data_IF_049616903277
#
_entry.id   IF_049616903277
#
_cell.length_a   1.000
_cell.length_b   1.000
_cell.length_c   1.000
_cell.angle_alpha   90.00
_cell.angle_beta   90.00
_cell.angle_gamma   90.00
#
_symmetry.space_group_name_H-M   'P 1'
#
loop_
_entity.id
_entity.type
_entity.pdbx_description
1 polymer ?
#
# COMPACT_ATOMS: atom_id res chain seq x y z
N UNK A 1 -21.12 -47.94 -28.16
CA UNK A 1 -19.68 -48.15 -26.94
C UNK A 1 -19.40 -46.53 -27.04
N UNK A 2 -19.61 -45.86 -25.73
CA UNK A 2 -19.71 -44.79 -25.69
C UNK A 2 -18.24 -44.14 -25.72
N UNK A 3 -17.19 -43.53 -26.37
CA UNK A 3 -16.29 -42.91 -26.27
C UNK A 3 -16.36 -41.38 -25.36
N UNK A 4 -15.93 -41.03 -24.53
CA UNK A 4 -15.87 -40.00 -23.45
C UNK A 4 -14.91 -39.13 -24.36
N UNK A 5 -15.28 -37.91 -24.29
CA UNK A 5 -14.77 -36.71 -24.74
C UNK A 5 -13.66 -36.54 -23.78
N UNK A 6 -13.73 -36.80 -22.36
CA UNK A 6 -12.98 -36.88 -21.60
C UNK A 6 -11.77 -37.68 -21.94
N UNK A 7 -11.84 -38.83 -22.31
CA UNK A 7 -10.74 -39.66 -22.32
C UNK A 7 -9.81 -39.27 -23.76
N UNK A 8 -10.27 -38.92 -24.09
CA UNK A 8 -9.51 -38.37 -25.70
C UNK A 8 -8.59 -37.10 -25.41
N UNK A 9 -8.80 -35.91 -24.36
CA UNK A 9 -8.83 -35.21 -23.84
C UNK A 9 -7.06 -35.13 -22.90
N UNK A 10 -7.55 -36.37 -22.31
CA UNK A 10 -6.37 -37.14 -21.22
C UNK A 10 -5.12 -37.79 -22.46
N UNK A 11 -5.46 -38.32 -23.35
CA UNK A 11 -4.54 -39.09 -23.70
C UNK A 11 -4.08 -37.87 -25.20
N UNK A 12 -4.52 -37.04 -25.50
CA UNK A 12 -3.52 -35.76 -25.83
C UNK A 12 -3.28 -35.06 -25.28
N UNK A 13 -3.27 -34.80 -24.14
CA UNK A 13 -2.49 -34.03 -22.79
C UNK A 13 -1.13 -34.78 -22.61
N UNK A 14 -1.65 -36.09 -22.26
CA UNK A 14 -0.54 -37.10 -22.01
C UNK A 14 0.89 -37.37 -22.99
N UNK A 15 0.56 -37.23 -24.04
CA UNK A 15 1.39 -36.98 -25.14
C UNK A 15 1.90 -36.34 -25.46
N UNK A 16 1.73 -34.88 -25.33
CA UNK A 16 2.50 -33.48 -24.92
C UNK A 16 3.25 -33.27 -23.73
N UNK A 17 3.18 -34.29 -22.69
CA UNK A 17 3.82 -34.29 -21.63
C UNK A 17 5.11 -35.29 -21.66
N UNK A 18 4.71 -36.22 -22.86
CA UNK A 18 6.01 -37.50 -22.85
C UNK A 18 6.76 -36.69 -23.63
N UNK A 19 6.41 -35.72 -24.95
CA UNK A 19 7.90 -35.48 -25.65
C UNK A 19 8.20 -34.10 -25.08
N UNK A 20 7.92 -33.66 -24.15
CA UNK A 20 8.81 -32.39 -22.97
C UNK A 20 9.85 -32.79 -22.15
N UNK A 21 9.93 -34.23 -21.85
CA UNK A 21 10.90 -35.23 -20.86
C UNK A 21 12.09 -35.47 -21.52
N UNK A 22 12.77 -34.42 -22.98
CA UNK A 22 14.10 -34.98 -23.59
C UNK A 22 14.71 -34.24 -24.43
N UNK A 23 15.07 -33.02 -23.24
CA UNK A 23 15.91 -31.92 -23.51
C UNK A 23 16.77 -31.23 -22.72
N UNK A 24 17.74 -31.79 -22.82
CA UNK A 24 18.99 -30.74 -22.10
C UNK A 24 19.22 -29.37 -22.37
N UNK A 25 18.70 -28.25 -21.32
CA UNK A 25 18.54 -27.00 -21.82
C UNK A 25 20.04 -26.35 -21.53
N UNK A 26 20.90 -26.36 -22.55
CA UNK A 26 21.98 -25.19 -23.22
C UNK A 26 21.18 -23.97 -22.96
N UNK A 27 21.59 -23.35 -21.87
CA UNK A 27 20.83 -22.10 -22.15
C UNK A 27 21.91 -21.02 -22.42
N UNK A 28 21.62 -20.70 -24.20
CA UNK A 28 22.73 -19.80 -24.93
C UNK A 28 21.27 -18.26 -24.47
N UNK A 29 22.07 -17.37 -24.04
CA UNK A 29 21.59 -16.01 -23.70
C UNK A 29 22.00 -15.47 -25.26
N UNK A 30 20.69 -14.97 -25.96
CA UNK A 30 20.68 -13.90 -27.42
C UNK A 30 19.93 -12.91 -26.18
N UNK A 31 20.63 -11.95 -26.17
CA UNK A 31 20.08 -10.47 -25.74
C UNK A 31 19.67 -10.13 -26.95
N UNK A 32 18.36 -9.96 -27.61
CA UNK A 32 18.14 -9.33 -28.57
C UNK A 32 17.45 -7.79 -27.64
N UNK A 33 17.58 -7.02 -28.41
CA UNK A 33 17.18 -5.61 -28.35
C UNK A 33 15.74 -5.70 -28.37
N UNK A 34 14.12 -4.97 -27.72
CA UNK A 34 12.77 -4.47 -28.09
C UNK A 34 12.94 -4.21 -29.44
N UNK A 35 14.28 -3.54 -29.89
CA UNK A 35 14.23 -2.56 -30.99
C UNK A 35 14.60 -3.55 -32.13
N UNK A 36 15.28 -4.65 -31.94
CA UNK A 36 16.00 -5.74 -33.37
C UNK A 36 14.41 -6.46 -33.31
N UNK A 37 13.46 -6.94 -32.30
CA UNK A 37 12.29 -7.33 -32.52
C UNK A 37 11.39 -6.49 -33.58
N UNK A 38 11.16 -5.08 -33.03
CA UNK A 38 10.23 -4.21 -33.53
C UNK A 38 10.66 -4.03 -35.27
N UNK A 39 12.07 -4.01 -35.12
CA UNK A 39 12.52 -3.91 -36.56
C UNK A 39 12.48 -4.74 -37.58
N UNK A 40 12.37 -6.49 -36.96
CA UNK A 40 11.59 -7.70 -37.72
C UNK A 40 10.59 -7.52 -37.81
N UNK A 41 9.67 -6.73 -37.25
CA UNK A 41 8.33 -6.97 -37.23
C UNK A 41 7.89 -5.91 -38.36
N UNK A 42 8.31 -4.67 -38.27
CA UNK A 42 8.39 -3.69 -39.70
C UNK A 42 8.66 -4.09 -41.18
N UNK A 43 9.87 -4.98 -40.87
CA UNK A 43 10.17 -5.44 -41.98
C UNK A 43 9.21 -6.94 -42.59
N UNK A 44 8.73 -7.87 -41.86
CA UNK A 44 7.80 -8.65 -42.24
C UNK A 44 6.28 -8.00 -42.82
N UNK A 45 5.92 -6.83 -41.78
CA UNK A 45 4.51 -5.75 -42.33
C UNK A 45 5.07 -5.42 -43.92
N UNK A 46 5.98 -4.92 -43.93
CA UNK A 46 6.41 -4.65 -45.54
C UNK A 46 6.39 -5.66 -46.13
N UNK A 47 6.21 -6.58 -46.17
CA UNK A 47 6.87 -8.06 -47.17
C UNK A 47 5.17 -8.31 -47.10
N UNK A 48 4.45 -8.65 -46.10
CA UNK A 48 3.00 -8.37 -46.47
C UNK A 48 2.09 -7.59 -46.84
N UNK A 49 2.24 -6.48 -47.00
CA UNK A 49 1.84 -5.53 -47.35
C UNK A 49 2.04 -5.41 -49.08
N UNK A 50 3.83 -5.80 -49.51
CA UNK A 50 3.81 -5.91 -50.72
C UNK A 50 2.77 -7.48 -51.42
N UNK A 51 2.93 -8.28 -50.57
CA UNK A 51 2.17 -9.08 -50.84
C UNK A 51 0.63 -9.15 -51.22
N UNK A 52 -0.01 -8.38 -50.35
CA UNK A 52 -1.48 -7.57 -50.40
C UNK A 52 -1.48 -6.94 -51.74
N UNK A 53 -1.03 -5.83 -51.67
CA UNK A 53 -0.72 -5.24 -53.12
C UNK A 53 -0.57 -6.26 -54.26
N UNK A 54 0.01 -7.57 -54.23
CA UNK A 54 0.11 -8.10 -55.44
C UNK A 54 -1.51 -9.11 -55.91
N UNK A 55 -2.28 -9.06 -54.69
CA UNK A 55 -3.00 -9.52 -54.62
C UNK A 55 -4.53 -9.18 -55.02
N UNK A 56 -4.29 -8.03 -54.45
CA UNK A 56 -5.92 -6.85 -54.37
C UNK A 56 -6.00 -5.71 -55.44
N UNK A 57 -6.67 -5.79 -55.99
CA UNK A 57 -6.89 -4.93 -57.27
C UNK A 57 -7.47 -3.64 -57.50
N UNK A 58 -8.38 -3.42 -56.37
CA UNK A 58 -9.11 -2.76 -55.78
C UNK A 58 -8.33 -1.43 -54.73
N UNK A 59 -8.27 -0.24 -55.47
CA UNK A 59 -7.87 1.14 -54.21
C UNK A 59 -8.63 0.83 -52.76
N UNK A 60 -9.98 0.24 -52.61
CA UNK A 60 -11.05 0.33 -51.70
C UNK A 60 -9.76 -0.68 -50.49
N UNK A 61 -9.35 -1.84 -51.06
CA UNK A 61 -9.15 -2.88 -50.49
C UNK A 61 -7.76 -2.45 -49.31
N UNK A 62 -6.77 -1.82 -50.54
CA UNK A 62 -5.65 -1.47 -50.23
C UNK A 62 -5.84 -0.28 -49.02
N UNK A 63 -6.42 0.61 -48.82
CA UNK A 63 -6.63 0.76 -47.90
C UNK A 63 -7.88 0.61 -46.64
N UNK A 64 -8.36 -0.36 -46.73
CA UNK A 64 -8.87 -1.19 -45.58
C UNK A 64 -7.75 -1.96 -45.07
N UNK A 65 -6.57 -2.23 -45.74
CA UNK A 65 -5.07 -3.21 -45.41
C UNK A 65 -4.49 -2.05 -44.55
N UNK A 66 -4.14 -1.16 -45.24
CA UNK A 66 -3.46 -0.06 -44.85
C UNK A 66 -3.59 0.62 -43.28
N UNK A 67 -5.28 0.58 -43.28
CA UNK A 67 -6.05 1.02 -41.83
C UNK A 67 -5.35 0.28 -40.94
N UNK A 68 -6.02 -1.26 -41.04
CA UNK A 68 -5.66 -2.01 -39.95
C UNK A 68 -4.16 -2.50 -39.94
N UNK A 69 -2.98 -2.39 -40.67
CA UNK A 69 -1.78 -2.04 -40.24
C UNK A 69 -1.31 -1.05 -39.74
N UNK A 70 -1.43 -0.33 -40.00
CA UNK A 70 -1.45 1.35 -39.26
C UNK A 70 -1.83 1.40 -37.72
N UNK A 71 -3.10 0.38 -37.27
CA UNK A 71 -3.86 0.27 -35.99
C UNK A 71 -3.36 -0.77 -35.30
N UNK A 72 -2.90 -1.72 -35.78
CA UNK A 72 -1.49 -2.94 -34.95
C UNK A 72 -0.23 -2.46 -34.60
N UNK A 73 0.09 -1.25 -35.71
CA UNK A 73 1.59 -0.45 -35.17
C UNK A 73 1.42 0.24 -33.75
N UNK A 74 0.09 0.95 -33.96
CA UNK A 74 0.02 1.96 -32.87
C UNK A 74 -0.87 0.69 -31.99
N UNK A 75 -1.21 0.17 -31.89
CA UNK A 75 -1.10 -0.92 -30.77
C UNK A 75 -0.49 -1.36 -30.13
N UNK A 76 0.64 -1.50 -30.97
CA UNK A 76 2.23 -2.21 -30.83
C UNK A 76 2.93 -0.79 -29.91
N UNK A 77 2.89 0.01 -30.78
CA UNK A 77 3.62 1.47 -29.45
C UNK A 77 2.61 1.60 -28.60
N UNK A 78 1.59 1.73 -28.22
CA UNK A 78 0.71 2.13 -27.42
C UNK A 78 1.22 1.19 -25.85
N UNK A 79 2.03 -0.19 -25.70
CA UNK A 79 2.59 -0.56 -25.06
C UNK A 79 1.83 -0.92 -23.76
N UNK A 80 0.18 -1.10 -23.90
CA UNK A 80 -0.85 -0.97 -22.67
C UNK A 80 -1.91 -1.60 -23.35
N UNK A 81 -1.82 -3.03 -23.66
CA UNK A 81 -2.79 -4.05 -23.31
C UNK A 81 -2.94 -5.13 -22.49
N UNK A 82 -3.14 -4.16 -21.26
CA UNK A 82 -3.61 -4.23 -20.29
C UNK A 82 -5.12 -5.73 -20.61
N UNK A 83 -4.44 -7.02 -19.92
CA UNK A 83 -5.37 -7.97 -20.70
C UNK A 83 -7.07 -8.31 -20.04
N UNK A 84 -7.39 -7.56 -19.51
CA UNK A 84 -8.96 -6.64 -19.19
C UNK A 84 -8.89 -5.85 -18.41
N UNK A 85 -10.04 -5.06 -19.47
CA UNK A 85 -10.63 -3.60 -19.43
C UNK A 85 -12.06 -3.98 -19.40
N UNK A 86 -12.10 -4.04 -17.87
CA UNK A 86 -14.10 -4.42 -17.67
C UNK A 86 -14.26 -4.96 -16.16
N UNK A 87 -15.00 -4.54 -15.14
CA UNK A 87 -15.02 -4.57 -13.83
C UNK A 87 -15.91 -5.83 -13.81
N UNK A 88 -15.59 -7.21 -13.96
CA UNK A 88 -16.46 -8.42 -13.92
C UNK A 88 -15.67 -10.14 -13.64
N UNK A 89 -15.15 -9.77 -12.66
CA UNK A 89 -14.66 -11.16 -12.37
C UNK A 89 -14.53 -11.32 -10.81
N UNK A 90 -15.36 -11.42 -9.52
CA UNK A 90 -15.31 -11.15 -8.51
C UNK A 90 -14.52 -9.98 -7.48
N UNK A 91 -15.18 -9.33 -6.70
CA UNK A 91 -13.93 -8.51 -6.00
C UNK A 91 -12.50 -9.86 -5.71
N UNK A 92 -11.47 -9.57 -6.25
CA UNK A 92 -10.63 -10.44 -5.63
C UNK A 92 -10.46 -9.69 -4.68
N UNK A 93 -10.36 -11.02 -3.37
CA UNK A 93 -10.53 -10.78 -1.83
C UNK A 93 -9.18 -9.91 -1.81
N UNK A 94 -9.61 -9.05 -0.83
CA UNK A 94 -8.92 -7.61 -0.79
C UNK A 94 -7.65 -8.30 -0.47
N UNK A 95 -6.50 -7.84 -1.10
CA UNK A 95 -5.16 -8.40 -1.67
C UNK A 95 -4.70 -8.37 0.30
N UNK A 96 -4.24 -9.84 0.72
CA UNK A 96 -4.23 -9.61 2.24
C UNK A 96 -2.75 -8.88 2.62
N UNK A 97 -2.40 -7.95 2.34
CA UNK A 97 -0.86 -7.22 1.71
C UNK A 97 -1.16 -6.29 2.48
N UNK A 98 0.42 -5.98 3.18
CA UNK A 98 0.36 -5.03 4.38
C UNK A 98 1.96 -4.21 3.74
N UNK A 99 1.57 -2.72 3.55
CA UNK A 99 2.75 -2.09 2.58
C UNK A 99 3.69 -1.26 3.90
N UNK A 100 4.88 -1.40 4.06
CA UNK A 100 5.69 -0.77 5.21
C UNK A 100 6.88 0.13 4.17
N UNK A 101 6.76 1.53 4.44
CA UNK A 101 7.99 2.51 3.88
C UNK A 101 8.66 2.68 4.70
N UNK A 102 9.97 2.88 4.64
CA UNK A 102 11.27 3.49 5.12
C UNK A 102 11.78 4.49 4.45
N UNK A 103 12.15 5.47 5.11
CA UNK A 103 13.30 6.53 4.74
C UNK A 103 13.95 7.42 5.69
N UNK A 104 15.09 7.79 5.43
CA UNK A 104 15.73 8.77 6.14
C UNK A 104 15.57 10.37 5.88
N UNK A 105 14.96 10.84 6.75
CA UNK A 105 14.23 11.78 6.64
C UNK A 105 15.08 13.19 6.70
N UNK A 106 16.41 13.34 7.72
CA UNK A 106 17.34 14.23 7.42
C UNK A 106 16.43 15.14 8.55
N UNK A 107 15.75 14.96 9.69
CA UNK A 107 15.29 15.94 10.58
C UNK A 107 13.89 15.53 10.24
N UNK A 108 12.94 15.65 10.96
CA UNK A 108 11.19 15.74 10.60
C UNK A 108 10.28 16.80 10.67
N UNK A 109 10.57 17.79 11.52
CA UNK A 109 9.49 18.81 12.34
C UNK A 109 8.93 19.25 10.99
N UNK A 110 9.84 20.14 10.18
CA UNK A 110 9.81 21.17 9.06
C UNK A 110 9.14 20.27 8.16
N UNK A 111 8.86 19.14 7.93
CA UNK A 111 8.66 18.31 6.45
C UNK A 111 7.54 17.16 6.40
N UNK A 112 6.83 17.54 7.71
CA UNK A 112 5.29 16.74 7.88
C UNK A 112 4.51 16.65 6.53
N UNK A 113 4.16 18.46 6.55
CA UNK A 113 3.38 17.82 5.03
C UNK A 113 4.36 18.05 4.11
N UNK A 114 5.21 17.56 3.48
CA UNK A 114 5.35 16.87 2.37
C UNK A 114 4.95 15.39 2.48
N UNK A 115 5.60 14.68 3.57
CA UNK A 115 5.71 13.23 3.80
C UNK A 115 4.14 12.43 3.50
N UNK A 116 3.28 13.57 4.07
CA UNK A 116 1.78 13.55 4.71
C UNK A 116 1.41 12.68 3.47
N UNK A 117 1.76 13.20 1.84
CA UNK A 117 1.20 12.88 0.65
C UNK A 117 1.92 11.43 0.14
N UNK A 118 3.13 11.71 0.60
CA UNK A 118 3.99 10.24 0.50
C UNK A 118 3.47 8.99 1.01
N UNK A 119 3.29 9.66 2.25
CA UNK A 119 3.22 8.21 3.37
C UNK A 119 1.78 7.49 3.26
N UNK A 120 0.89 8.01 2.92
CA UNK A 120 -0.82 8.07 3.14
C UNK A 120 -1.12 6.96 2.51
N UNK A 121 -0.70 6.13 1.34
CA UNK A 121 -0.74 5.03 1.08
C UNK A 121 0.04 3.72 2.11
N UNK A 122 1.25 3.82 2.80
CA UNK A 122 1.88 3.03 3.37
C UNK A 122 1.24 2.56 4.78
N UNK A 123 0.73 1.43 4.99
CA UNK A 123 0.20 1.08 6.71
C UNK A 123 1.22 1.24 7.82
N UNK A 124 2.46 1.24 7.35
CA UNK A 124 3.43 1.13 8.61
C UNK A 124 4.64 2.04 7.76
N UNK A 125 4.97 3.21 8.60
CA UNK A 125 6.23 3.97 8.14
C UNK A 125 7.01 4.10 9.07
N UNK A 126 8.06 4.33 8.29
CA UNK A 126 9.38 4.09 9.73
C UNK A 126 10.45 5.56 9.10
N UNK A 127 10.90 6.34 9.75
CA UNK A 127 11.73 7.44 9.34
C UNK A 127 12.55 7.01 10.49
N UNK A 128 14.33 7.18 10.12
CA UNK A 128 15.59 7.30 11.02
C UNK A 128 15.79 8.96 10.04
N UNK A 129 16.55 9.10 11.03
CA UNK A 129 17.12 10.65 11.18
C UNK A 129 15.92 11.58 11.69
N UNK A 130 15.34 11.21 12.55
CA UNK A 130 13.89 11.92 13.15
C UNK A 130 14.22 13.46 13.41
N UNK A 131 15.39 13.79 14.92
CA UNK A 131 15.85 14.68 15.03
C UNK A 131 15.10 15.29 15.72
N UNK A 132 14.59 14.67 16.66
CA UNK A 132 13.42 14.87 17.57
C UNK A 132 14.47 14.94 19.04
N UNK A 133 13.61 15.47 20.27
CA UNK A 133 14.34 15.16 21.66
C UNK A 133 12.27 15.42 22.21
N UNK A 134 12.72 15.06 23.56
CA UNK A 134 11.79 15.03 24.46
C UNK A 134 10.83 15.74 24.71
N UNK A 135 11.26 17.20 24.31
CA UNK A 135 10.91 18.68 24.32
C UNK A 135 9.58 18.98 23.33
N UNK A 136 9.81 17.93 22.20
CA UNK A 136 8.58 18.02 21.00
C UNK A 136 7.06 17.34 21.60
N UNK A 137 6.15 17.75 21.74
CA UNK A 137 5.10 17.25 21.48
C UNK A 137 4.63 16.62 20.76
N UNK A 138 3.74 15.12 21.26
CA UNK A 138 3.79 13.81 19.88
C UNK A 138 2.53 14.41 19.65
N UNK A 139 1.86 15.82 19.60
CA UNK A 139 0.79 16.41 18.83
C UNK A 139 1.26 16.88 17.76
N UNK A 140 2.42 17.79 17.98
CA UNK A 140 2.82 18.53 16.96
C UNK A 140 3.33 17.53 16.23
N UNK A 141 3.82 16.81 16.00
CA UNK A 141 4.41 15.63 15.36
C UNK A 141 3.26 14.30 14.59
N UNK A 142 2.12 14.53 15.08
CA UNK A 142 0.84 13.71 14.64
C UNK A 142 0.52 14.04 13.35
N UNK A 143 0.50 12.68 12.46
CA UNK A 143 0.08 12.78 11.14
C UNK A 143 -1.75 12.09 10.99
N UNK A 144 -2.43 12.46 10.01
CA UNK A 144 -3.77 12.45 9.55
C UNK A 144 -4.01 10.85 9.43
N UNK A 145 -4.85 10.09 9.63
CA UNK A 145 -5.19 8.34 9.66
C UNK A 145 -4.08 7.60 10.14
N UNK A 146 -2.60 8.12 10.95
CA UNK A 146 -2.03 7.28 11.87
C UNK A 146 -2.32 7.84 13.15
N UNK A 147 -1.81 6.31 13.98
CA UNK A 147 -1.99 6.43 15.46
C UNK A 147 -0.92 7.16 15.86
N UNK A 148 -1.09 7.27 17.11
CA UNK A 148 0.19 8.25 17.67
C UNK A 148 1.39 7.82 17.49
N UNK A 149 2.40 7.99 16.85
CA UNK A 149 3.48 7.74 16.82
C UNK A 149 4.40 7.44 17.92
N UNK A 150 5.15 6.27 17.63
CA UNK A 150 6.35 4.97 18.43
C UNK A 150 7.66 6.02 18.38
N UNK A 151 8.21 6.42 18.96
CA UNK A 151 9.72 6.81 18.75
C UNK A 151 11.09 6.71 19.85
N UNK A 152 12.34 6.49 19.23
CA UNK A 152 13.17 6.46 20.11
C UNK A 152 14.17 7.88 20.20
N UNK A 153 14.50 8.70 20.75
CA UNK A 153 14.74 10.08 20.69
C UNK A 153 16.25 9.83 20.95
N UNK A 154 16.98 10.71 20.30
CA UNK A 154 18.58 10.92 20.62
C UNK A 154 19.07 12.35 21.43
N UNK A 155 19.30 13.49 20.53
CA UNK A 155 19.23 14.82 21.25
C UNK A 155 18.83 16.01 20.12
N UNK A 156 17.86 15.85 19.23
CA UNK A 156 17.56 16.77 18.23
C UNK A 156 19.01 17.25 17.24
N UNK A 157 20.21 16.91 17.84
CA UNK A 157 21.26 17.26 16.72
C UNK A 157 21.16 15.94 16.10
N UNK A 158 20.65 15.27 15.52
CA UNK A 158 20.81 13.70 14.55
C UNK A 158 21.09 12.63 15.54
N UNK A 159 20.26 11.57 14.49
CA UNK A 159 19.84 10.31 15.01
C UNK A 159 18.32 10.71 15.29
N UNK A 160 17.45 9.81 16.10
CA UNK A 160 16.22 9.78 16.30
C UNK A 160 15.55 8.30 15.35
N UNK A 161 14.71 7.70 15.79
CA UNK A 161 13.97 6.50 15.16
C UNK A 161 12.19 6.67 15.52
N UNK A 162 11.44 7.20 14.34
CA UNK A 162 10.03 7.11 14.70
C UNK A 162 9.23 6.26 13.91
N UNK A 163 8.09 5.41 14.28
CA UNK A 163 7.33 4.75 13.27
C UNK A 163 5.88 5.68 13.32
N UNK A 164 5.17 5.37 12.24
CA UNK A 164 3.86 5.60 12.16
C UNK A 164 3.24 4.39 11.42
N UNK A 165 1.88 3.96 12.27
CA UNK A 165 1.21 3.31 11.73
C UNK A 165 -0.35 3.16 11.70
N UNK A 166 -1.02 2.95 10.61
CA UNK A 166 -2.67 3.63 10.63
C UNK A 166 -3.14 2.36 11.44
N UNK A 167 -4.31 3.11 12.04
CA UNK A 167 -5.42 2.26 13.03
C UNK A 167 -5.85 0.95 12.75
N UNK A 168 -6.15 0.36 13.16
CA UNK A 168 -5.99 -1.35 13.16
C UNK A 168 -5.09 -2.69 12.91
N UNK A 169 -3.86 -2.09 12.53
CA UNK A 169 -2.50 -2.83 12.57
C UNK A 169 -2.09 -2.78 14.07
N UNK A 170 -2.10 -4.61 14.49
CA UNK A 170 -1.81 -4.87 15.56
C UNK A 170 -0.20 -5.16 15.44
N UNK A 171 0.32 -4.09 16.09
CA UNK A 171 2.03 -4.19 16.85
C UNK A 171 2.52 -3.40 17.80
N UNK A 172 3.62 -4.47 18.60
CA UNK A 172 3.51 -4.50 19.91
C UNK A 172 5.19 -3.70 19.59
N UNK A 173 5.80 -3.15 20.39
CA UNK A 173 6.71 -2.61 20.56
C UNK A 173 7.72 -3.92 21.46
N UNK A 174 8.67 -4.11 21.02
CA UNK A 174 9.62 -5.64 21.47
C UNK A 174 10.89 -4.94 22.12
N UNK A 175 11.11 -3.88 23.10
CA UNK A 175 12.27 -3.46 23.79
C UNK A 175 12.72 -4.47 24.10
N UNK A 176 12.71 -5.82 24.70
CA UNK A 176 13.59 -7.03 25.47
C UNK A 176 14.42 -7.74 23.69
N UNK A 177 14.19 -7.29 22.55
CA UNK A 177 15.26 -7.62 22.00
C UNK A 177 16.08 -6.40 20.89
N UNK A 178 15.91 -4.84 21.93
CA UNK A 178 16.67 -3.85 21.41
C UNK A 178 17.90 -4.00 22.42
N UNK A 179 19.19 -3.44 22.09
CA UNK A 179 20.41 -3.00 23.03
C UNK A 179 20.61 -1.57 22.77
N UNK A 180 20.64 -1.08 23.74
CA UNK A 180 21.33 0.13 24.14
C UNK A 180 22.42 0.48 23.14
N UNK A 181 23.09 -0.20 22.92
CA UNK A 181 24.83 0.60 21.76
C UNK A 181 24.18 0.78 20.20
N UNK A 182 22.83 0.14 19.73
CA UNK A 182 22.21 -0.15 18.71
C UNK A 182 21.27 1.09 18.64
N UNK A 183 21.15 2.32 17.69
CA UNK A 183 19.83 3.02 17.81
C UNK A 183 18.99 1.71 16.73
N UNK A 184 17.88 1.25 17.61
CA UNK A 184 17.00 0.38 16.70
C UNK A 184 15.98 0.31 17.90
N UNK A 185 14.90 0.01 16.85
CA UNK A 185 13.50 -0.39 17.65
C UNK A 185 13.06 -1.62 16.85
N UNK A 186 12.24 -2.15 18.03
CA UNK A 186 12.02 -3.96 17.19
C UNK A 186 10.48 -3.76 17.89
N UNK A 187 9.55 -4.72 16.41
CA UNK A 187 8.10 -4.42 16.53
C UNK A 187 7.62 -6.19 16.44
N UNK A 188 6.68 -6.56 17.27
CA UNK A 188 5.84 -7.66 16.61
C UNK A 188 4.68 -7.24 15.59
N UNK A 189 4.57 -7.32 14.38
CA UNK A 189 3.31 -7.31 13.74
C UNK A 189 2.61 -8.77 14.13
N UNK A 190 1.42 -8.92 14.73
CA UNK A 190 0.26 -9.59 14.82
C UNK A 190 -0.84 -9.98 13.55
N UNK A 191 -0.29 -10.63 12.61
CA UNK A 191 -1.82 -10.85 11.69
C UNK A 191 -2.70 -12.32 12.52
N UNK A 192 -3.42 -12.46 11.22
CA UNK A 192 -4.19 -13.48 11.65
C UNK A 192 -3.69 -14.84 11.34
N UNK A 193 -2.23 -14.65 10.55
CA UNK A 193 -1.79 -16.28 9.55
C UNK A 193 -0.29 -16.72 10.76
N UNK A 194 0.33 -15.66 10.85
CA UNK A 194 0.82 -15.17 11.65
C UNK A 194 1.75 -14.05 12.31
N UNK A 195 2.76 -14.59 13.40
CA UNK A 195 3.84 -12.93 13.44
C UNK A 195 4.94 -12.36 12.65
N UNK A 196 5.53 -11.66 12.72
CA UNK A 196 6.38 -10.87 11.67
C UNK A 196 6.91 -10.19 13.02
N UNK A 197 8.37 -10.77 13.71
CA UNK A 197 9.07 -9.50 13.66
C UNK A 197 10.18 -7.90 12.50
N UNK A 198 9.42 -7.16 13.13
CA UNK A 198 10.40 -5.70 12.51
C UNK A 198 11.16 -5.41 13.21
N UNK A 199 12.54 -4.78 12.49
CA UNK A 199 13.52 -3.74 12.92
C UNK A 199 13.72 -3.02 12.31
N UNK A 200 13.63 -1.88 12.28
CA UNK A 200 13.82 -0.51 12.09
C UNK A 200 15.35 -0.33 12.98
N UNK A 201 16.54 0.15 11.98
CA UNK A 201 17.80 0.01 12.67
C UNK A 201 18.37 1.38 12.24
N UNK A 202 18.97 2.50 12.32
CA UNK A 202 20.25 3.38 12.29
C UNK A 202 21.40 3.34 12.61
N UNK A 203 22.31 3.02 12.01
CA UNK A 203 24.04 3.37 12.04
C UNK A 203 24.46 4.50 12.08
N UNK A 204 25.02 5.01 12.59
CA UNK A 204 25.61 6.45 12.43
C UNK A 204 26.77 5.95 11.98
N UNK A 205 27.45 6.75 10.18
CA UNK A 205 28.49 6.77 9.85
C UNK A 205 30.02 6.79 11.06
N UNK A 206 29.69 6.99 12.16
CA UNK A 206 30.89 7.36 13.16
C UNK A 206 30.96 6.41 14.24
N UNK A 207 29.86 5.19 14.01
CA UNK A 207 29.59 4.22 14.62
C UNK A 207 30.37 3.00 14.52
N UNK A 208 31.84 2.43 15.43
CA UNK A 208 32.24 1.43 15.26
C UNK A 208 31.56 0.16 14.07
N UNK A 209 31.89 0.04 13.19
CA UNK A 209 31.14 -1.03 12.30
C UNK A 209 31.15 -2.58 13.02
N UNK A 210 32.72 -3.02 14.03
CA UNK A 210 32.44 -4.00 14.61
C UNK A 210 31.39 -4.54 15.81
N UNK A 211 31.48 -3.05 16.45
CA UNK A 211 30.51 -3.53 17.64
C UNK A 211 29.03 -3.23 17.47
N UNK A 212 28.94 -2.45 16.05
CA UNK A 212 27.72 -2.49 15.45
C UNK A 212 27.01 -3.48 15.00
N UNK A 213 27.96 -4.57 14.38
CA UNK A 213 27.62 -5.73 13.51
C UNK A 213 27.51 -6.86 14.38
N UNK A 214 28.34 -6.79 15.63
CA UNK A 214 27.93 -8.21 17.16
C UNK A 214 26.75 -7.67 17.91
N UNK A 215 26.22 -6.58 18.12
CA UNK A 215 25.10 -6.50 18.79
C UNK A 215 24.32 -6.75 17.82
N UNK A 216 24.30 -6.13 16.38
CA UNK A 216 23.13 -6.40 15.60
C UNK A 216 22.81 -8.18 15.46
N UNK A 217 23.75 -8.67 15.51
CA UNK A 217 23.82 -10.19 15.13
C UNK A 217 22.97 -11.08 16.41
N UNK A 218 23.58 -10.43 17.84
CA UNK A 218 23.11 -10.91 18.76
C UNK A 218 21.34 -10.39 19.23
N UNK A 219 21.32 -9.39 18.48
CA UNK A 219 19.49 -9.03 18.32
C UNK A 219 18.95 -9.96 17.59
N UNK A 220 19.50 -10.06 16.18
CA UNK A 220 18.69 -11.04 15.38
C UNK A 220 18.40 -12.35 15.96
N UNK A 221 19.68 -13.00 16.64
CA UNK A 221 19.82 -14.77 17.35
C UNK A 221 18.90 -14.83 18.27
N UNK A 222 18.53 -13.43 19.07
CA UNK A 222 17.69 -13.35 20.07
C UNK A 222 15.68 -13.64 19.26
N UNK A 223 16.01 -12.67 18.17
CA UNK A 223 14.99 -12.09 17.61
C UNK A 223 14.56 -14.06 16.60
N UNK A 224 15.21 -14.92 16.25
CA UNK A 224 15.59 -16.33 15.40
C UNK A 224 14.82 -17.15 16.42
N UNK A 225 15.45 -17.20 17.62
CA UNK A 225 14.85 -18.00 18.31
C UNK A 225 13.56 -18.13 18.46
N UNK A 226 12.80 -17.20 18.65
CA UNK A 226 11.49 -16.62 19.18
C UNK A 226 10.06 -17.26 17.47
N UNK A 227 10.95 -15.98 16.79
CA UNK A 227 10.33 -16.19 15.17
C UNK A 227 11.29 -16.08 13.90
N UNK A 228 11.06 -17.30 13.14
CA UNK A 228 11.37 -17.17 11.58
C UNK A 228 11.20 -16.07 10.50
N UNK A 229 10.19 -15.53 11.21
CA UNK A 229 9.91 -14.15 9.94
C UNK A 229 10.49 -12.91 10.85
N UNK A 230 11.49 -12.55 10.42
CA UNK A 230 12.46 -11.36 10.79
C UNK A 230 12.20 -10.24 9.15
N UNK A 231 11.39 -9.22 9.48
CA UNK A 231 12.05 -8.11 8.19
C UNK A 231 12.66 -7.12 8.95
N UNK A 232 14.12 -6.83 8.99
CA UNK A 232 15.16 -5.46 8.78
C UNK A 232 15.08 -4.55 7.86
N UNK A 233 14.76 -3.68 8.50
CA UNK A 233 15.01 -2.08 7.43
C UNK A 233 15.92 -1.38 8.27
N UNK A 234 16.33 0.31 7.85
CA UNK A 234 16.84 1.53 7.65
C UNK A 234 18.09 1.66 7.40
N UNK A 235 18.50 2.38 8.12
CA UNK A 235 19.49 3.31 7.47
C UNK A 235 21.03 3.03 7.77
N UNK A 236 21.46 1.58 7.38
CA UNK A 236 22.55 1.02 7.86
C UNK A 236 23.72 1.59 7.56
N UNK A 237 23.65 2.83 7.09
CA UNK A 237 25.41 3.51 6.33
C UNK A 237 26.71 2.70 5.95
N UNK A 238 26.40 1.84 5.00
CA UNK A 238 26.99 0.66 4.46
C UNK A 238 26.19 0.66 2.81
N UNK A 239 27.71 0.56 1.54
CA UNK A 239 27.10 0.52 0.62
C UNK A 239 26.42 -1.10 0.02
N UNK A 240 25.42 -2.09 0.13
CA UNK A 240 24.98 -2.91 -0.17
C UNK A 240 24.89 -3.29 -1.93
N UNK A 241 25.90 -1.77 -2.87
CA UNK A 241 25.61 -1.90 -3.71
C UNK A 241 27.39 -2.81 -3.88
N UNK A 242 28.16 -2.15 -3.18
CA UNK A 242 29.39 -2.49 -3.46
C UNK A 242 29.62 -4.00 -2.26
N UNK A 243 30.75 -4.34 -3.00
CA UNK A 243 31.70 -5.78 -2.00
C UNK A 243 31.79 -5.48 -0.20
N UNK A 244 30.39 -5.90 0.66
CA UNK A 244 30.21 -5.29 1.59
C UNK A 244 31.48 -6.59 2.44
N UNK A 245 32.35 -6.14 3.41
CA UNK A 245 33.01 -6.79 4.09
C UNK A 245 32.45 -8.11 4.69
N UNK A 246 33.24 -9.40 4.44
CA UNK A 246 33.28 -10.29 4.91
C UNK A 246 32.29 -10.94 6.21
N UNK A 247 32.76 -9.98 7.24
CA UNK A 247 32.00 -10.14 8.91
C UNK A 247 30.86 -9.54 8.39
N UNK A 248 29.91 -8.99 7.79
CA UNK A 248 28.60 -8.36 7.26
C UNK A 248 27.77 -9.05 6.70
N UNK A 249 28.91 -9.94 5.40
CA UNK A 249 27.87 -11.13 4.73
C UNK A 249 27.62 -12.54 6.06
N UNK A 250 28.78 -12.42 6.49
CA UNK A 250 28.52 -13.18 7.27
C UNK A 250 27.50 -13.88 8.28
N UNK A 251 26.94 -12.25 8.94
CA UNK A 251 26.02 -11.73 9.77
C UNK A 251 24.64 -12.21 9.27
N UNK A 252 24.60 -11.46 7.79
CA UNK A 252 23.14 -11.68 6.82
C UNK A 252 23.05 -13.44 6.66
N UNK A 253 23.99 -13.88 5.85
CA UNK A 253 23.90 -15.19 5.74
C UNK A 253 23.61 -16.21 6.74
N UNK A 254 24.22 -16.05 7.55
CA UNK A 254 23.92 -17.10 8.94
C UNK A 254 22.67 -16.95 9.88
N UNK A 255 22.24 -15.43 9.69
CA UNK A 255 21.11 -15.42 10.42
C UNK A 255 19.87 -15.94 9.13
N UNK A 256 20.29 -15.92 7.86
CA UNK A 256 19.45 -16.41 6.75
C UNK A 256 18.13 -15.11 6.17
N UNK A 257 19.07 -14.08 6.21
CA UNK A 257 18.57 -12.61 5.60
C UNK A 257 19.23 -13.07 4.17
N UNK A 258 18.13 -12.24 3.03
CA UNK A 258 18.22 -11.86 2.38
C UNK A 258 18.23 -10.08 2.01
N UNK A 259 19.08 -9.48 1.17
CA UNK A 259 18.79 -8.00 0.61
C UNK A 259 17.80 -8.58 -0.52
N UNK A 260 16.62 -7.74 -0.09
CA UNK A 260 15.67 -7.93 -1.52
C UNK A 260 16.04 -6.17 -2.29
N UNK A 261 16.02 -5.16 -1.60
CA UNK A 261 17.00 -3.93 -2.44
C UNK A 261 17.77 -4.01 -3.00
N UNK A 262 17.65 -3.55 -4.56
CA UNK A 262 18.71 -3.39 -5.59
C UNK A 262 18.87 -2.10 -6.31
N UNK A 263 18.28 -0.98 -5.68
CA UNK A 263 18.37 0.38 -6.50
C UNK A 263 19.14 1.28 -5.06
N UNK A 264 19.73 2.05 -6.31
CA UNK A 264 20.81 3.46 -4.99
C UNK A 264 19.15 3.96 -4.35
N UNK A 265 20.24 4.47 -2.68
CA UNK A 265 18.80 4.52 -1.56
C UNK A 265 19.64 6.28 -1.30
N UNK A 266 21.07 6.35 -1.54
CA UNK A 266 21.43 7.84 -1.21
C UNK A 266 22.17 8.31 -2.56
N UNK A 267 21.93 9.53 -2.46
CA UNK A 267 22.50 10.48 -3.77
C UNK A 267 23.72 11.82 -2.99
N UNK A 268 25.07 11.04 -3.21
CA UNK A 268 25.97 12.26 -3.02
C UNK A 268 25.98 13.53 -3.84
N UNK A 269 25.54 14.96 -3.32
CA UNK A 269 25.35 15.73 -4.87
C UNK A 269 26.44 16.35 -4.83
N UNK A 270 27.79 15.97 -4.15
CA UNK A 270 28.90 16.89 -4.02
C UNK A 270 29.71 16.00 -4.82
N UNK A 271 30.12 14.69 -4.84
CA UNK A 271 30.50 13.67 -5.95
C UNK A 271 30.05 12.97 -6.84
N UNK A 272 28.58 13.30 -7.24
CA UNK A 272 27.70 12.49 -7.71
C UNK A 272 27.86 10.69 -7.69
N UNK A 273 27.89 10.30 -6.90
CA UNK A 273 28.23 9.29 -6.31
C UNK A 273 26.72 8.44 -6.27
N UNK A 274 26.37 7.26 -6.32
CA UNK A 274 24.90 6.64 -5.62
C UNK A 274 25.69 5.49 -4.85
N UNK A 275 24.72 5.08 -3.66
CA UNK A 275 24.71 4.27 -3.13
C UNK A 275 23.35 3.58 -2.49
N UNK A 276 23.40 2.00 -2.24
CA UNK A 276 21.93 1.66 -1.18
C UNK A 276 22.48 1.40 0.36
N UNK A 277 22.15 2.72 0.64
CA UNK A 277 22.73 3.03 2.25
C UNK A 277 21.64 2.14 3.41
N UNK A 278 20.10 1.79 2.65
CA UNK A 278 18.92 1.70 2.90
C UNK A 278 18.54 0.10 2.59
N UNK A 279 19.73 -0.80 3.02
CA UNK A 279 18.82 -2.29 2.60
C UNK A 279 16.98 -2.57 3.01
N UNK A 280 16.50 -3.53 2.72
CA UNK A 280 15.57 -4.72 3.09
C UNK A 280 15.51 -5.78 3.52
N UNK A 281 16.26 -6.42 4.50
CA UNK A 281 16.61 -7.95 4.90
C UNK A 281 15.36 -8.49 4.95
N UNK A 282 15.08 -9.78 4.48
CA UNK A 282 14.10 -10.28 5.01
C UNK A 282 14.56 -11.89 5.18
N UNK A 283 13.88 -12.77 6.05
CA UNK A 283 13.70 -14.12 5.95
C UNK A 283 13.29 -14.79 4.77
N UNK A 284 13.24 -15.78 4.24
CA UNK A 284 12.79 -16.70 3.00
C UNK A 284 11.30 -16.88 3.86
N UNK A 285 11.20 -16.86 4.81
CA UNK A 285 9.72 -16.76 5.50
C UNK A 285 8.74 -16.29 4.87
N UNK A 286 9.23 -14.79 4.87
CA UNK A 286 8.71 -13.30 4.35
C UNK A 286 8.16 -13.41 2.60
N UNK A 287 6.78 -13.76 2.69
CA UNK A 287 6.08 -13.18 1.35
C UNK A 287 6.17 -12.15 1.04
N UNK A 288 7.13 -11.70 0.20
CA UNK A 288 7.15 -10.36 -0.75
C UNK A 288 6.59 -10.39 -1.83
N UNK A 289 5.35 -9.38 -1.94
CA UNK A 289 4.78 -9.03 -3.19
C UNK A 289 5.02 -7.66 -3.73
N UNK A 290 5.67 -7.09 -3.45
CA UNK A 290 5.97 -5.41 -4.13
C UNK A 290 6.97 -5.17 -3.41
N UNK A 291 8.22 -4.83 -4.09
CA UNK A 291 9.40 -3.92 -3.57
C UNK A 291 10.19 -2.79 -4.49
N UNK A 292 10.73 -1.41 -3.83
CA UNK A 292 10.73 -1.09 -4.81
C UNK A 292 11.82 0.23 -3.93
N UNK A 293 12.56 1.12 -4.47
CA UNK A 293 12.77 2.73 -4.23
C UNK A 293 11.91 3.71 -4.79
N UNK A 294 11.37 4.51 -3.66
CA UNK A 294 10.67 5.97 -4.01
C UNK A 294 11.20 7.11 -4.20
N UNK A 295 11.80 7.77 -5.19
CA UNK A 295 12.47 9.31 -5.23
C UNK A 295 11.76 10.11 -4.18
N UNK A 296 12.64 10.91 -3.45
CA UNK A 296 12.19 11.64 -2.39
C UNK A 296 12.74 12.86 -2.71
N UNK A 297 12.14 14.20 -2.89
CA UNK A 297 12.84 15.18 -3.12
C UNK A 297 14.42 15.90 -2.49
N UNK A 298 15.35 16.55 -3.49
CA UNK A 298 16.31 16.78 -2.52
C UNK A 298 16.47 17.87 -2.15
N UNK A 299 15.36 18.57 -1.82
CA UNK A 299 15.00 19.35 -0.90
C UNK A 299 14.82 19.29 0.92
N UNK A 300 14.55 17.78 0.71
CA UNK A 300 13.83 17.31 1.84
C UNK A 300 14.89 16.30 2.18
N UNK A 301 15.14 15.00 1.47
CA UNK A 301 16.46 14.36 1.95
C UNK A 301 16.82 14.03 0.71
N UNK A 302 18.34 13.76 0.97
CA UNK A 302 19.36 12.88 0.08
C UNK A 302 19.62 11.22 -0.28
N UNK A 303 18.61 11.17 0.94
CA UNK A 303 18.32 9.34 0.70
C UNK A 303 16.08 9.33 0.03
N UNK A 304 16.84 8.43 -0.80
CA UNK A 304 15.53 8.28 -0.94
C UNK A 304 14.56 7.05 -0.43
N UNK A 305 13.06 7.02 -0.30
CA UNK A 305 12.75 6.11 0.39
C UNK A 305 12.93 4.18 -0.32
N UNK A 306 12.82 3.52 0.68
CA UNK A 306 12.66 1.93 0.35
C UNK A 306 11.08 1.65 0.90
N UNK A 307 10.41 0.69 -0.15
CA UNK A 307 9.02 -0.04 0.83
C UNK A 307 9.04 -1.53 0.27
N UNK A 308 8.35 -2.28 0.73
CA UNK A 308 7.57 -3.57 1.08
C UNK A 308 6.61 -3.76 1.01
N UNK A 309 5.99 -4.62 0.22
CA UNK A 309 4.63 -4.91 -0.01
C UNK A 309 4.77 -6.36 0.90
N UNK A 310 4.11 -7.05 1.81
CA UNK A 310 4.19 -8.38 2.22
C UNK A 310 2.85 -8.82 2.35
N UNK A 311 2.53 -10.39 1.89
CA UNK A 311 1.46 -11.19 2.26
C UNK A 311 1.53 -11.26 3.05
N UNK A 312 0.53 -11.07 4.08
CA UNK A 312 0.46 -11.39 5.79
C UNK A 312 -0.75 -11.73 6.30
N UNK A 313 -1.75 -12.05 5.62
CA UNK A 313 -3.13 -12.17 5.96
C UNK A 313 -3.70 -10.83 6.28
N UNK A 314 -2.81 -9.64 6.17
CA UNK A 314 -3.30 -8.38 6.94
C UNK A 314 -4.67 -7.79 5.81
N UNK A 315 -5.86 -8.07 6.78
CA UNK A 315 -7.07 -7.31 5.76
C UNK A 315 -7.77 -6.08 6.35
N UNK A 316 -6.65 -4.88 5.72
CA UNK A 316 -7.54 -3.71 6.17
C UNK A 316 -8.62 -3.43 5.59
N UNK A 317 -9.74 -4.11 6.43
CA UNK A 317 -11.32 -3.15 6.25
C UNK A 317 -10.67 -1.89 7.12
N UNK A 318 -10.91 -0.93 6.43
CA UNK A 318 -10.46 0.45 6.65
C UNK A 318 -11.99 0.55 6.96
N UNK A 319 -12.51 0.50 8.13
CA UNK A 319 -13.96 0.82 9.26
C UNK A 319 -13.44 1.49 10.05
N UNK A 320 -13.65 2.69 10.29
CA UNK A 320 -14.00 3.34 11.47
C UNK A 320 -14.90 3.99 11.94
N UNK A 321 -15.39 4.71 13.14
CA UNK A 321 -16.00 4.97 13.48
C UNK A 321 -15.95 6.56 13.55
N UNK A 322 -16.80 7.73 13.49
CA UNK A 322 -16.76 8.90 13.70
C UNK A 322 -17.85 9.60 13.84
N UNK A 323 -17.97 9.74 14.86
CA UNK A 323 -19.25 11.20 15.38
C UNK A 323 -19.31 12.17 14.42
N UNK A 324 -20.76 11.71 14.20
CA UNK A 324 -21.64 12.77 12.97
C UNK A 324 -22.53 13.86 13.88
N UNK A 325 -22.52 15.12 13.61
CA UNK A 325 -23.62 15.89 13.94
C UNK A 325 -24.99 15.00 13.41
N UNK A 326 -26.28 15.24 14.16
CA UNK A 326 -27.80 15.01 13.56
C UNK A 326 -28.22 15.76 13.26
N UNK A 327 -27.96 16.80 12.34
CA UNK A 327 -28.44 18.29 12.29
C UNK A 327 -30.43 17.71 12.29
N UNK A 328 -31.02 16.96 11.71
CA UNK A 328 -31.83 16.63 11.87
C UNK A 328 -32.65 16.64 12.69
N UNK A 329 -32.16 15.76 13.65
CA UNK A 329 -32.83 15.72 15.30
C UNK A 329 -31.89 17.31 15.73
N UNK A 330 -31.33 18.50 15.82
CA UNK A 330 -31.05 19.33 16.97
C UNK A 330 -32.39 20.48 16.55
N UNK A 331 -32.00 20.96 18.25
CA UNK A 331 -32.56 21.84 18.73
C UNK A 331 -32.06 23.52 17.63
N UNK A 332 -32.95 23.58 16.90
CA UNK A 332 -32.06 25.08 16.66
C UNK A 332 -32.99 26.45 17.08
N UNK A 333 -34.10 26.36 17.93
CA UNK A 333 -34.84 27.25 18.70
C UNK A 333 -33.65 27.36 19.66
N UNK A 334 -33.29 26.23 20.98
CA UNK A 334 -32.39 26.48 21.75
C UNK A 334 -30.91 26.87 21.11
N UNK A 335 -30.31 26.46 20.19
CA UNK A 335 -29.25 26.69 19.45
C UNK A 335 -29.22 28.37 19.65
N UNK A 336 -30.56 29.09 18.85
CA UNK A 336 -30.72 30.44 18.37
C UNK A 336 -30.62 31.07 19.91
N UNK A 337 -31.63 30.52 20.95
CA UNK A 337 -31.71 31.36 22.10
C UNK A 337 -29.85 31.41 22.85
N UNK A 338 -29.21 30.05 23.03
CA UNK A 338 -27.96 30.53 23.13
C UNK A 338 -26.93 31.08 22.71
N UNK A 339 -27.19 31.11 21.45
CA UNK A 339 -26.40 32.20 20.67
C UNK A 339 -26.77 33.50 20.77
N UNK A 340 -27.92 33.99 20.98
CA UNK A 340 -28.05 35.75 21.44
C UNK A 340 -28.14 35.86 23.15
N UNK A 341 -27.80 34.86 23.94
CA UNK A 341 -27.53 34.85 25.34
C UNK A 341 -25.87 34.92 25.40
N UNK A 342 -25.16 34.95 24.48
CA UNK A 342 -23.35 34.60 24.38
C UNK A 342 -23.56 36.07 24.31
N UNK A 343 -22.20 36.53 25.43
CA UNK A 343 -21.67 38.13 25.29
C UNK A 343 -20.48 37.61 24.03
N UNK A 344 -20.87 37.89 23.11
CA UNK A 344 -19.87 37.57 22.06
C UNK A 344 -18.40 39.16 22.02
N UNK A 345 -19.54 40.53 22.93
CA UNK A 345 -18.38 41.36 22.84
C UNK A 345 -17.05 41.21 23.50
N UNK A 346 -17.60 40.40 24.83
CA UNK A 346 -16.44 39.94 25.81
C UNK A 346 -15.25 38.66 25.45
N UNK A 347 -15.66 38.25 24.45
CA UNK A 347 -15.31 37.19 23.48
C UNK A 347 -13.89 37.11 22.31
N UNK A 348 -14.92 38.20 21.95
CA UNK A 348 -13.93 38.45 21.07
C UNK A 348 -13.03 39.98 20.94
N UNK A 349 -13.94 41.08 21.30
CA UNK A 349 -13.33 42.54 21.48
C UNK A 349 -12.53 42.59 22.90
N UNK A 350 -12.86 41.35 23.68
CA UNK A 350 -11.85 42.08 25.01
C UNK A 350 -10.80 40.91 25.14
N UNK A 351 -10.34 40.45 23.39
CA UNK A 351 -9.06 39.12 23.40
C UNK A 351 -8.18 39.42 23.16
N UNK A 352 -7.14 39.46 23.88
CA UNK A 352 -5.65 39.74 23.35
C UNK A 352 -4.88 40.07 22.25
N UNK A 353 -5.27 39.01 21.59
CA UNK A 353 -5.01 39.23 20.00
C UNK A 353 -6.37 38.33 18.94
N UNK A 354 -6.18 39.06 17.88
CA UNK A 354 -6.89 37.91 17.06
C UNK A 354 -6.79 36.39 16.53
N UNK A 355 -5.56 35.54 17.32
CA UNK A 355 -6.09 34.37 17.74
C UNK A 355 -6.91 33.62 18.87
N UNK A 356 -6.59 34.88 19.99
CA UNK A 356 -7.27 34.03 20.82
C UNK A 356 -8.90 34.53 20.86
N UNK A 357 -8.78 35.54 20.42
CA UNK A 357 -10.67 35.45 19.72
C UNK A 357 -11.46 34.37 18.58
N UNK A 358 -10.25 33.84 17.85
CA UNK A 358 -10.62 32.94 16.75
C UNK A 358 -10.91 31.80 17.89
N UNK A 359 -10.31 31.16 18.71
CA UNK A 359 -10.18 30.31 19.25
C UNK A 359 -11.42 30.23 20.51
N UNK A 360 -11.32 31.38 20.80
CA UNK A 360 -13.12 31.73 22.09
C UNK A 360 -14.27 31.90 20.75
N UNK A 361 -14.55 32.48 20.20
CA UNK A 361 -15.45 32.46 19.07
C UNK A 361 -15.72 30.84 19.06
N UNK A 362 -14.74 29.74 18.63
CA UNK A 362 -14.83 28.49 17.70
C UNK A 362 -15.35 27.88 19.09
N UNK A 363 -14.88 27.78 20.12
CA UNK A 363 -14.90 26.89 20.93
C UNK A 363 -16.09 27.24 21.62
N UNK A 364 -16.39 28.21 21.59
CA UNK A 364 -18.21 29.29 22.09
C UNK A 364 -19.02 28.56 20.95
N UNK A 365 -19.34 28.59 19.76
CA UNK A 365 -20.05 28.29 18.82
C UNK A 365 -19.81 26.52 19.21
N UNK A 366 -18.97 25.88 18.96
CA UNK A 366 -18.95 24.52 19.00
C UNK A 366 -19.65 24.00 19.92
N UNK A 367 -19.30 24.78 21.51
CA UNK A 367 -20.00 24.84 22.55
C UNK A 367 -21.37 24.14 22.53
N UNK A 368 -21.97 25.59 21.93
CA UNK A 368 -23.23 25.60 21.85
C UNK A 368 -24.02 24.89 20.90
N UNK A 369 -23.60 24.44 19.83
CA UNK A 369 -23.80 23.15 18.90
C UNK A 369 -23.67 22.23 19.69
N UNK A 370 -22.38 21.89 20.36
CA UNK A 370 -22.50 20.22 21.05
C UNK A 370 -23.65 19.54 21.90
N UNK A 371 -24.29 20.89 22.89
CA UNK A 371 -25.31 21.25 23.73
C UNK A 371 -26.71 21.22 22.85
N UNK A 372 -27.03 21.60 21.77
CA UNK A 372 -28.28 21.57 20.88
C UNK A 372 -28.37 20.92 19.73
N UNK A 373 -27.39 20.10 19.65
CA UNK A 373 -27.03 19.47 18.38
C UNK A 373 -26.62 17.53 18.45
N UNK A 374 -27.55 16.83 18.74
CA UNK A 374 -27.19 15.43 19.25
C UNK A 374 -26.13 14.72 18.03
N UNK A 375 -25.35 14.24 18.83
CA UNK A 375 -24.39 13.29 18.08
C UNK A 375 -24.40 11.62 17.81
N UNK A 376 -24.39 11.07 16.62
CA UNK A 376 -24.72 9.89 16.58
C UNK A 376 -23.21 9.54 15.65
N UNK A 377 -22.70 8.04 16.21
CA UNK A 377 -21.69 7.27 15.75
C UNK A 377 -22.35 6.72 14.78
N UNK A 378 -21.50 6.66 13.70
CA UNK A 378 -21.26 5.91 11.84
C UNK A 378 -20.19 5.39 11.65
N UNK A 379 -20.25 4.20 11.13
CA UNK A 379 -19.30 3.41 11.30
C UNK A 379 -19.31 3.83 9.06
N UNK A 380 -17.88 4.45 8.85
CA UNK A 380 -17.83 4.90 7.89
C UNK A 380 -16.95 3.20 7.36
N UNK A 381 -16.77 3.28 6.16
CA UNK A 381 -16.17 2.17 5.44
C UNK A 381 -15.61 3.06 3.86
N UNK A 382 -14.27 2.73 3.98
CA UNK A 382 -13.61 3.64 2.82
C UNK A 382 -13.81 2.80 1.53
N UNK A 383 -14.09 1.46 1.69
CA UNK A 383 -14.15 1.15 0.55
C UNK A 383 -15.63 0.73 -0.03
N UNK A 384 -16.76 1.38 0.82
CA UNK A 384 -18.04 1.82 0.38
C UNK A 384 -18.36 2.44 -0.76
N UNK A 385 -18.61 2.28 -2.22
CA UNK A 385 -19.26 3.72 -3.06
C UNK A 385 -20.29 4.54 -2.59
N UNK A 386 -19.78 5.17 -3.00
CA UNK A 386 -20.61 6.39 -2.70
C UNK A 386 -21.80 6.44 -2.72
N UNK A 387 -22.64 5.78 -3.09
CA UNK A 387 -24.24 5.04 -3.91
C UNK A 387 -24.13 4.03 -2.90
N UNK A 388 -23.64 3.93 -2.07
CA UNK A 388 -23.66 2.14 -1.31
C UNK A 388 -24.05 2.26 0.49
N UNK A 389 -25.24 2.66 0.74
CA UNK A 389 -25.65 3.05 1.94
C UNK A 389 -25.94 1.42 2.94
N UNK A 390 -26.62 1.69 3.93
CA UNK A 390 -26.88 0.91 4.81
C UNK A 390 -28.22 0.13 4.94
N UNK A 391 -29.08 0.89 3.98
CA UNK A 391 -30.80 -0.18 4.09
C UNK A 391 -29.92 -1.16 2.14
N UNK A 392 -29.45 -0.62 1.54
CA UNK A 392 -28.90 -1.56 0.39
C UNK A 392 -27.68 -2.22 0.75
N UNK A 393 -27.17 -1.92 1.03
CA UNK A 393 -26.32 -3.26 2.35
C UNK A 393 -27.23 -4.13 2.93
N UNK A 394 -28.13 -3.90 3.73
CA UNK A 394 -29.10 -4.94 4.10
C UNK A 394 -29.40 -5.79 2.98
N UNK A 395 -30.02 -5.41 2.43
CA UNK A 395 -31.01 -6.04 1.41
C UNK A 395 -30.54 -6.64 0.31
N UNK A 396 -28.69 -6.44 0.09
CA UNK A 396 -27.78 -7.00 -0.36
C UNK A 396 -27.29 -8.31 -0.03
N UNK A 397 -26.85 -8.42 1.50
CA UNK A 397 -27.17 -9.61 2.55
C UNK A 397 -28.06 -10.41 2.61
N UNK A 398 -29.42 -9.47 2.30
CA UNK A 398 -30.77 -10.93 2.25
C UNK A 398 -30.36 -11.93 0.71
N UNK A 399 -30.74 -10.68 0.19
CA UNK A 399 -29.99 -11.47 -1.54
C UNK A 399 -29.06 -12.96 -1.66
N UNK A 400 -27.55 -12.85 -0.83
CA UNK A 400 -26.84 -13.94 -0.84
C UNK A 400 -27.63 -14.61 0.49
N UNK A 401 -27.84 -14.50 1.12
CA UNK A 401 -28.21 -15.84 2.21
C UNK A 401 -29.63 -16.57 1.30
N UNK A 402 -30.31 -15.23 0.66
CA UNK A 402 -30.99 -16.64 -0.26
C UNK A 402 -30.38 -16.94 -1.28
N UNK A 403 -29.24 -16.47 -1.82
CA UNK A 403 -28.57 -17.37 -3.30
C UNK A 403 -28.04 -18.59 -2.17
N UNK A 404 -27.42 -18.59 -0.80
CA UNK A 404 -26.82 -19.65 -0.76
C UNK A 404 -27.95 -20.82 0.08
N UNK A 405 -28.94 -20.32 0.10
CA UNK A 405 -30.15 -21.28 0.52
C UNK A 405 -30.89 -21.64 -0.97
N UNK A 406 -30.89 -21.34 -2.01
CA UNK A 406 -31.04 -22.02 -3.19
C UNK A 406 -29.97 -22.80 -3.47
N UNK A 407 -28.62 -22.74 -3.47
CA UNK A 407 -27.88 -22.95 -3.92
C UNK A 407 -27.46 -24.83 -3.16
N UNK A 408 -28.08 -24.95 -1.91
CA UNK A 408 -27.89 -25.81 -0.95
C UNK A 408 -29.69 -26.74 -1.18
N UNK A 409 -30.60 -26.24 -1.68
CA UNK A 409 -31.86 -26.42 -1.29
C UNK A 409 -32.21 -26.59 -2.74
N UNK A 410 -31.77 -26.17 -4.04
CA UNK A 410 -32.33 -26.17 -4.90
C UNK A 410 -33.59 -26.51 -5.17
N UNK A 411 -34.57 -25.61 -4.45
CA UNK A 411 -36.06 -25.75 -4.33
C UNK A 411 -36.63 -24.79 -5.05
N UNK A 412 -37.48 -24.38 -6.15
CA UNK A 412 -38.26 -23.70 -6.76
C UNK A 412 -38.38 -22.64 -5.98
N UNK A 413 -39.55 -22.85 -4.97
CA UNK A 413 -39.68 -21.70 -3.70
C UNK A 413 -38.29 -20.70 -3.54
N UNK A 414 -36.66 -21.38 -3.44
CA UNK A 414 -35.85 -21.20 -2.91
C UNK A 414 -35.47 -19.85 -3.88
N UNK A 415 -35.38 -20.55 -5.22
CA UNK A 415 -35.08 -19.83 -6.64
C UNK A 415 -36.11 -18.21 -6.58
N UNK A 416 -37.65 -18.53 -6.17
CA UNK A 416 -38.17 -17.84 -6.45
C UNK A 416 -38.16 -16.62 -5.30
N UNK A 417 -37.53 -16.90 -4.00
CA UNK A 417 -37.01 -16.12 -3.17
C UNK A 417 -35.96 -15.13 -3.60
N UNK A 418 -35.48 -15.96 -3.85
CA UNK A 418 -33.95 -15.43 -4.22
C UNK A 418 -33.72 -14.33 -5.65
N UNK A 419 -34.55 -14.54 -6.63
CA UNK A 419 -34.91 -14.22 -7.64
C UNK A 419 -35.37 -12.57 -7.56
N UNK A 420 -36.69 -12.55 -6.64
CA UNK A 420 -37.53 -11.45 -6.17
C UNK A 420 -36.48 -10.56 -5.53
N UNK A 421 -35.52 -11.20 -4.75
CA UNK A 421 -34.63 -10.03 -3.64
C UNK A 421 -33.48 -9.45 -4.79
N UNK A 422 -33.32 -10.48 -5.81
CA UNK A 422 -31.93 -9.62 -6.53
C UNK A 422 -32.51 -8.95 -7.55
N UNK A 423 -33.97 -8.69 -8.19
CA UNK A 423 -34.85 -7.85 -8.98
C UNK A 423 -34.70 -6.48 -7.71
N UNK A 424 -35.16 -6.52 -6.43
CA UNK A 424 -35.64 -5.48 -5.58
C UNK A 424 -34.02 -4.80 -5.37
N UNK A 425 -33.05 -5.36 -5.57
CA UNK A 425 -31.36 -5.05 -5.00
C UNK A 425 -30.95 -4.33 -6.19
N UNK A 426 -31.35 -5.19 -7.22
CA UNK A 426 -31.00 -4.01 -8.86
C UNK A 426 -31.58 -2.90 -9.15
N UNK A 427 -32.89 -2.54 -8.27
CA UNK A 427 -33.45 -1.31 -8.63
C UNK A 427 -32.92 -0.31 -7.60
N UNK A 428 -33.19 -0.71 -6.59
CA UNK A 428 -32.26 0.33 -5.39
C UNK A 428 -30.73 0.46 -5.81
N UNK A 429 -30.17 -0.18 -6.40
CA UNK A 429 -28.53 0.03 -6.84
C UNK A 429 -28.67 1.40 -7.82
N UNK A 430 -29.68 1.23 -8.64
CA UNK A 430 -29.69 2.05 -10.05
C UNK A 430 -30.43 2.95 -9.52
N UNK A 431 -31.79 3.25 -8.45
CA UNK A 431 -31.57 4.60 -7.93
C UNK A 431 -30.91 5.14 -6.96
N UNK A 432 -29.83 4.76 -5.99
CA UNK A 432 -28.78 5.02 -5.62
C UNK A 432 -27.80 5.62 -6.17
N UNK A 433 -27.37 5.17 -7.61
CA UNK A 433 -26.84 5.56 -8.20
C UNK A 433 -26.99 7.28 -9.18
N UNK A 434 -28.50 7.20 -9.09
CA UNK A 434 -29.36 8.42 -9.82
C UNK A 434 -29.16 9.42 -9.21
N UNK A 435 -29.23 9.23 -7.33
CA UNK A 435 -29.65 10.33 -6.59
C UNK A 435 -28.01 10.74 -6.67
N UNK A 436 -27.12 10.27 -6.75
CA UNK A 436 -25.96 11.03 -6.87
C UNK A 436 -25.35 11.83 -7.94
N UNK A 437 -25.83 11.85 -9.09
CA UNK A 437 -25.73 12.85 -10.17
C UNK A 437 -26.51 13.73 -10.45
N UNK A 438 -27.51 14.29 -9.16
CA UNK A 438 -28.61 15.39 -8.67
C UNK A 438 -27.79 15.68 -7.84
#
# INVERSE_FOLDING_TARGET
MGSDIVAHRISIGLFYCKISSGCVKTVIKHTVSFNDVLFEICVNLEKCKLWILSKYKSYSDIAIVSFYMLLYSLLLICGDIESNPGPGGTPDPPEKTLSIFHGNIRSLRNKLNYITDLIEDFDIVFFTESHLDVNVPDLDISLFGFETPVRKDRNANGGGIIMYYKSLINIIRRVDLEHDEVESMWFELKTKLRSILININYRSERQSSVCFWQYFDMMLKRALDENNSILCLGDLNKNFMSDISSNIRDVIFINGLINIIDKPTHFDTRTGNTSLLDPILVTDSIAVVDKDTIPIDRGISDHDGTYVTINCGFTSSRTYKRKIWDYKNGDFDLMNQKVLRTNWEHLISDADNINVACTNFTNSLLGIASECIPTREVVVRCDDKIWYNSNLRREMRKRDRFRKLFLRLKSSLAELKFKQQRNKVNNMKKQAKKTLLR
#
